data_IF_596767442481
#
_entry.id   IF_596767442481
#
_cell.length_a   1.000
_cell.length_b   1.000
_cell.length_c   1.000
_cell.angle_alpha   90.00
_cell.angle_beta   90.00
_cell.angle_gamma   90.00
#
_symmetry.space_group_name_H-M   'P 1'
#
loop_
_entity.id
_entity.type
_entity.pdbx_description
1 polymer ?
#
# COMPACT_ATOMS: atom_id res chain seq x y z
N UNK A 1 0.14 12.31 44.18
CA UNK A 1 -1.17 12.48 44.29
C UNK A 1 -1.01 12.70 42.66
N UNK A 2 -1.79 12.29 41.51
CA UNK A 2 -1.96 11.67 39.91
C UNK A 2 -3.12 12.81 40.06
N UNK A 3 -3.22 13.88 39.41
CA UNK A 3 -4.36 14.69 38.62
C UNK A 3 -4.89 13.90 37.79
N UNK A 4 -6.14 12.88 38.39
CA UNK A 4 -7.30 12.65 37.21
C UNK A 4 -7.60 13.94 36.53
N UNK A 5 -7.05 13.65 35.25
CA UNK A 5 -7.72 14.67 33.86
C UNK A 5 -8.94 13.53 33.82
N UNK A 6 -10.59 14.57 33.98
CA UNK A 6 -11.47 13.85 33.51
C UNK A 6 -11.93 14.29 32.22
N UNK A 7 -12.35 13.51 31.29
CA UNK A 7 -12.67 14.03 29.30
C UNK A 7 -13.52 14.58 29.77
N UNK A 8 -13.53 15.91 28.81
CA UNK A 8 -14.79 16.67 28.51
C UNK A 8 -14.75 17.73 28.63
N UNK A 9 -15.97 18.59 28.43
CA UNK A 9 -15.71 20.67 28.25
C UNK A 9 -14.88 21.23 29.67
N UNK A 10 -14.22 21.53 29.21
CA UNK A 10 -13.51 22.34 30.57
C UNK A 10 -14.06 23.67 30.61
N UNK A 11 -14.12 24.69 30.13
CA UNK A 11 -14.43 25.91 29.56
C UNK A 11 -15.08 26.13 28.74
N UNK A 12 -16.19 26.90 28.80
CA UNK A 12 -16.79 27.44 27.21
C UNK A 12 -17.78 26.65 26.83
N UNK A 13 -18.12 26.90 25.61
CA UNK A 13 -19.47 26.47 24.93
C UNK A 13 -18.41 25.34 23.61
N UNK A 14 -18.62 23.82 23.97
CA UNK A 14 -17.39 23.04 23.00
C UNK A 14 -18.37 22.05 22.30
N UNK A 15 -19.51 22.14 21.96
CA UNK A 15 -20.77 22.49 20.96
C UNK A 15 -20.74 23.46 19.73
N UNK A 16 -21.02 24.35 20.13
CA UNK A 16 -21.41 25.01 18.86
C UNK A 16 -20.77 26.96 18.77
N UNK A 17 -19.51 26.56 19.73
CA UNK A 17 -19.16 28.22 20.17
C UNK A 17 -17.41 27.96 20.31
N UNK A 18 -16.83 28.14 21.33
CA UNK A 18 -15.54 28.62 22.15
C UNK A 18 -15.24 27.90 23.32
N UNK A 19 -14.71 26.94 23.39
CA UNK A 19 -14.52 26.02 24.32
C UNK A 19 -12.76 25.45 24.35
N UNK A 20 -12.84 24.96 25.81
CA UNK A 20 -11.50 24.05 25.67
C UNK A 20 -12.31 22.71 26.04
N UNK A 21 -11.64 21.54 25.57
CA UNK A 21 -11.98 20.10 25.81
C UNK A 21 -10.81 19.69 26.09
N UNK A 22 -10.84 18.51 27.22
CA UNK A 22 -9.95 17.90 27.53
C UNK A 22 -10.26 16.02 27.04
N UNK A 23 -9.39 16.01 26.24
CA UNK A 23 -9.63 14.32 25.89
C UNK A 23 -9.39 12.80 26.59
N UNK A 24 -10.19 11.83 26.76
CA UNK A 24 -9.25 10.47 27.45
C UNK A 24 -8.09 10.48 27.66
N UNK A 25 -7.40 10.83 26.41
CA UNK A 25 -5.80 10.43 25.67
C UNK A 25 -4.74 11.10 26.27
N UNK A 26 -5.41 12.60 27.17
CA UNK A 26 -4.74 13.34 27.51
C UNK A 26 -4.15 14.43 26.75
N UNK A 27 -4.88 14.52 25.50
CA UNK A 27 -4.84 16.21 24.78
C UNK A 27 -5.68 16.83 25.29
N UNK A 28 -5.37 18.02 24.65
CA UNK A 28 -6.02 18.99 25.09
C UNK A 28 -6.51 20.10 23.65
N UNK A 29 -7.70 20.78 23.19
CA UNK A 29 -7.84 21.60 22.64
C UNK A 29 -8.66 22.57 23.10
N UNK A 30 -8.32 24.00 22.72
CA UNK A 30 -8.59 25.28 22.67
C UNK A 30 -9.04 26.05 21.93
N UNK A 31 -10.30 26.18 21.34
CA UNK A 31 -10.59 27.11 20.13
C UNK A 31 -12.28 26.87 19.87
N UNK A 32 -12.71 27.30 18.48
CA UNK A 32 -14.31 27.07 18.16
C UNK A 32 -14.42 25.46 18.13
N UNK A 33 -15.52 25.51 18.20
CA UNK A 33 -16.38 24.04 17.50
C UNK A 33 -17.61 24.22 17.20
N UNK A 34 -17.89 22.68 16.47
CA UNK A 34 -19.61 22.98 15.23
C UNK A 34 -19.50 21.40 15.42
N UNK A 35 -21.03 21.33 16.07
CA UNK A 35 -21.16 20.07 16.40
C UNK A 35 -20.76 19.57 17.18
N UNK A 36 -19.88 19.39 18.50
CA UNK A 36 -19.22 18.96 19.56
C UNK A 36 -17.64 18.63 18.90
N UNK A 37 -16.98 19.19 17.60
CA UNK A 37 -15.67 18.99 17.09
C UNK A 37 -15.17 20.28 16.50
N UNK A 38 -13.72 20.25 16.89
CA UNK A 38 -12.77 21.43 16.83
C UNK A 38 -13.24 21.81 15.47
N UNK A 39 -13.43 23.08 15.04
CA UNK A 39 -13.64 23.86 14.04
C UNK A 39 -13.25 25.50 13.50
N UNK A 40 -13.20 26.21 12.48
CA UNK A 40 -12.35 26.90 12.68
C UNK A 40 -10.86 27.28 13.23
N UNK A 41 -10.70 28.60 14.07
CA UNK A 41 -9.21 28.70 14.78
C UNK A 41 -9.20 27.95 15.97
N UNK A 42 -8.12 27.58 16.41
CA UNK A 42 -7.51 26.62 17.66
C UNK A 42 -6.87 26.63 17.99
N UNK A 43 -5.93 25.54 18.79
CA UNK A 43 -5.09 25.20 19.35
C UNK A 43 -5.47 23.63 19.84
N UNK A 44 -4.37 22.79 19.43
CA UNK A 44 -4.30 21.13 20.03
C UNK A 44 -3.25 20.74 20.55
N UNK A 45 -3.37 20.34 21.64
CA UNK A 45 -2.00 19.87 22.44
C UNK A 45 -2.02 18.65 22.47
N UNK A 46 -0.96 17.89 21.69
CA UNK A 46 -0.83 16.45 21.91
C UNK A 46 -0.26 15.97 23.18
N UNK A 47 -0.54 14.87 23.50
CA UNK A 47 0.08 13.85 24.66
C UNK A 47 1.16 13.77 24.86
N UNK A 48 2.21 13.91 23.86
CA UNK A 48 3.46 13.85 23.36
C UNK A 48 4.27 15.06 23.88
N UNK A 49 3.38 16.54 24.03
CA UNK A 49 3.64 17.78 24.51
C UNK A 49 3.70 18.19 22.70
N UNK A 50 3.61 17.57 21.78
CA UNK A 50 3.76 18.35 20.61
C UNK A 50 2.21 19.42 20.42
N UNK A 51 2.98 20.86 19.75
CA UNK A 51 1.45 21.49 19.98
C UNK A 51 1.45 22.03 18.21
N UNK A 52 -0.38 22.23 17.72
CA UNK A 52 -0.99 22.90 17.04
C UNK A 52 -1.45 23.79 16.63
N UNK A 53 -1.09 24.79 16.16
CA UNK A 53 -1.97 26.14 16.37
C UNK A 53 -2.41 26.39 14.61
N UNK A 54 -4.10 26.51 14.37
CA UNK A 54 -4.14 26.79 13.26
C UNK A 54 -5.35 26.70 12.73
N UNK A 55 -5.97 26.52 11.82
CA UNK A 55 -7.50 25.96 11.41
C UNK A 55 -7.67 24.60 11.27
N UNK A 56 -9.07 24.29 11.54
CA UNK A 56 -9.57 23.14 12.35
C UNK A 56 -10.97 22.65 10.79
N UNK A 57 -11.20 21.47 10.60
CA UNK A 57 -12.67 20.94 10.20
C UNK A 57 -12.69 19.57 10.75
N UNK A 58 -13.72 19.62 11.26
CA UNK A 58 -14.54 18.63 11.34
C UNK A 58 -13.77 17.46 12.42
N UNK A 59 -12.72 18.45 13.55
CA UNK A 59 -11.87 17.46 14.32
C UNK A 59 -10.27 17.57 14.23
N UNK A 60 -10.23 18.03 12.85
CA UNK A 60 -8.92 18.02 12.35
C UNK A 60 -7.95 18.80 11.80
N UNK A 61 -6.78 19.29 12.20
CA UNK A 61 -5.84 20.57 11.09
C UNK A 61 -6.39 20.54 10.05
N UNK A 62 -7.01 21.64 9.75
CA UNK A 62 -7.07 21.94 8.27
C UNK A 62 -6.64 23.52 8.22
N UNK A 63 -6.31 23.81 6.51
CA UNK A 63 -6.18 25.15 6.49
C UNK A 63 -4.79 25.65 6.55
N UNK A 64 -4.69 26.74 6.87
CA UNK A 64 -3.57 27.32 7.73
C UNK A 64 -3.28 27.18 8.94
N UNK A 65 -1.78 26.80 9.05
CA UNK A 65 -1.64 25.82 10.72
C UNK A 65 -0.28 25.72 10.92
N UNK A 66 0.61 25.93 11.79
CA UNK A 66 1.59 25.81 12.12
C UNK A 66 1.70 24.73 13.59
N UNK A 67 2.62 23.19 13.39
CA UNK A 67 2.82 22.45 14.27
C UNK A 67 4.03 22.52 14.97
N UNK A 68 4.36 22.20 16.55
CA UNK A 68 5.09 22.62 16.98
C UNK A 68 5.85 21.70 17.60
N UNK A 69 7.22 20.73 17.87
CA UNK A 69 6.99 19.40 18.27
C UNK A 69 8.11 19.90 19.79
N UNK A 70 8.26 19.39 20.74
CA UNK A 70 8.44 19.60 22.10
C UNK A 70 10.37 19.40 21.98
N UNK A 71 11.11 19.63 20.55
CA UNK A 71 12.43 19.65 20.22
C UNK A 71 12.59 21.21 19.93
N UNK A 72 11.22 21.80 19.68
CA UNK A 72 11.13 23.34 18.87
C UNK A 72 11.24 23.21 17.68
N UNK A 73 11.39 22.06 16.62
CA UNK A 73 11.24 21.64 15.46
C UNK A 73 9.66 22.50 14.97
N UNK A 74 9.15 23.11 13.73
CA UNK A 74 8.46 23.92 13.40
C UNK A 74 7.89 23.52 12.07
N UNK A 75 7.01 22.98 11.90
CA UNK A 75 6.16 22.65 10.67
C UNK A 75 5.08 23.20 10.41
N UNK A 76 5.21 24.52 9.01
CA UNK A 76 4.07 25.49 9.32
C UNK A 76 3.51 25.63 7.81
N UNK A 77 2.11 25.84 7.33
CA UNK A 77 2.05 25.55 6.24
C UNK A 77 0.22 25.15 5.69
N UNK A 78 -0.17 24.75 4.42
CA UNK A 78 -1.38 24.31 4.48
C UNK A 78 -1.52 22.62 5.44
N UNK A 79 -2.82 22.87 5.88
CA UNK A 79 -2.93 21.37 6.15
C UNK A 79 -4.62 21.01 5.77
N UNK A 80 -4.60 19.81 5.58
CA UNK A 80 -5.46 18.77 4.98
C UNK A 80 -5.68 17.75 5.33
N UNK A 81 -7.26 17.69 6.21
CA UNK A 81 -7.30 16.51 7.08
C UNK A 81 -6.08 15.61 8.03
N UNK A 82 -5.64 16.67 8.84
CA UNK A 82 -4.73 16.49 10.02
C UNK A 82 -2.92 16.42 9.59
N UNK A 83 -3.34 16.35 8.21
CA UNK A 83 -2.10 16.42 7.29
C UNK A 83 -1.20 17.47 7.36
N UNK A 84 -0.26 18.28 6.88
CA UNK A 84 0.53 19.24 6.44
C UNK A 84 0.90 19.03 4.91
N UNK A 85 0.02 19.66 4.38
CA UNK A 85 0.41 19.96 2.48
C UNK A 85 1.86 20.63 2.55
N UNK A 86 2.85 19.91 2.32
CA UNK A 86 4.14 20.17 2.12
C UNK A 86 4.37 21.28 0.82
N UNK A 87 4.08 22.54 1.05
CA UNK A 87 4.20 23.31 0.46
C UNK A 87 3.41 23.76 -0.47
N UNK A 88 2.41 25.20 0.12
CA UNK A 88 1.81 25.43 -1.20
C UNK A 88 2.57 26.30 -2.66
N UNK A 89 2.64 25.15 -3.16
CA UNK A 89 3.19 25.75 -4.56
C UNK A 89 2.23 26.55 -4.79
N UNK A 90 3.12 27.64 -5.85
CA UNK A 90 2.38 28.96 -6.10
C UNK A 90 1.02 28.42 -6.41
N UNK A 91 -0.09 29.36 -6.55
CA UNK A 91 -1.35 28.64 -6.98
C UNK A 91 -2.03 28.70 -8.40
N UNK A 92 -0.96 27.90 -9.04
CA UNK A 92 -1.29 27.78 -10.76
C UNK A 92 -0.73 25.98 -10.75
N UNK A 93 -0.98 25.21 -9.78
CA UNK A 93 -0.56 23.62 -10.02
C UNK A 93 0.76 23.06 -10.12
N UNK A 94 1.81 24.31 -9.76
CA UNK A 94 3.49 23.97 -9.89
C UNK A 94 3.89 23.91 -8.61
N UNK A 95 5.00 22.70 -8.27
CA UNK A 95 5.45 22.29 -6.90
C UNK A 95 5.08 21.11 -6.37
N UNK A 96 5.45 20.79 -4.75
CA UNK A 96 4.80 19.39 -4.86
C UNK A 96 3.23 19.42 -4.36
N UNK A 97 2.88 18.71 -5.28
CA UNK A 97 1.38 18.04 -4.98
C UNK A 97 0.64 17.22 -4.06
N UNK A 98 1.60 16.23 -3.66
CA UNK A 98 1.44 15.29 -2.86
C UNK A 98 2.55 14.74 -1.78
N UNK A 99 2.44 14.22 -0.81
CA UNK A 99 3.60 13.18 -0.11
C UNK A 99 4.51 14.14 0.25
N UNK A 100 6.18 13.72 0.18
CA UNK A 100 6.96 14.62 0.91
C UNK A 100 8.25 14.60 -0.57
N UNK A 101 8.34 15.85 -0.84
CA UNK A 101 8.90 16.22 -2.14
C UNK A 101 10.33 16.96 -1.40
N UNK A 102 10.47 16.43 -0.26
CA UNK A 102 12.11 16.95 0.09
C UNK A 102 12.59 15.70 0.43
N UNK A 103 12.32 14.77 1.34
CA UNK A 103 13.23 13.57 2.02
C UNK A 103 12.40 12.10 2.31
N UNK A 104 10.93 12.53 1.01
CA UNK A 104 10.66 11.28 0.76
C UNK A 104 9.96 10.58 -0.65
N UNK A 105 8.86 9.92 -0.76
CA UNK A 105 7.70 9.71 -1.68
C UNK A 105 6.94 10.89 -2.06
N UNK A 106 6.71 11.76 -3.25
CA UNK A 106 6.06 12.97 -3.37
C UNK A 106 5.81 12.97 -5.02
N UNK A 107 4.76 13.83 -5.20
CA UNK A 107 4.50 14.30 -6.46
C UNK A 107 4.41 15.80 -6.60
N UNK A 108 5.86 15.76 -7.87
CA UNK A 108 6.17 17.15 -8.10
C UNK A 108 5.80 17.50 -9.49
N UNK A 109 5.32 19.07 -9.54
CA UNK A 109 4.71 19.53 -10.96
C UNK A 109 5.79 21.00 -11.25
N UNK A 110 6.82 20.39 -12.30
CA UNK A 110 8.17 21.72 -12.36
C UNK A 110 7.19 22.57 -12.82
N UNK A 111 8.19 23.93 -13.38
CA UNK A 111 7.62 25.36 -14.12
C UNK A 111 7.44 25.31 -15.49
N UNK A 112 7.57 24.02 -16.01
CA UNK A 112 7.42 24.06 -17.05
C UNK A 112 5.84 22.84 -17.37
N UNK A 113 5.51 22.18 -16.39
CA UNK A 113 4.25 21.52 -16.61
C UNK A 113 4.81 20.42 -16.43
N UNK A 114 6.05 19.93 -15.75
CA UNK A 114 6.35 18.31 -16.28
C UNK A 114 5.91 18.13 -14.83
N UNK A 115 6.13 16.63 -14.69
CA UNK A 115 5.46 16.05 -13.23
C UNK A 115 6.69 15.00 -12.94
N UNK A 116 7.25 15.00 -11.94
CA UNK A 116 7.60 13.55 -11.23
C UNK A 116 7.07 13.11 -10.07
N UNK A 117 7.11 11.94 -10.11
CA UNK A 117 6.09 10.64 -9.02
C UNK A 117 7.09 10.09 -8.40
N UNK A 118 7.76 10.23 -7.41
CA UNK A 118 8.72 9.34 -7.26
C UNK A 118 9.33 9.71 -5.61
N UNK A 119 10.61 9.32 -5.52
CA UNK A 119 11.18 9.38 -3.82
C UNK A 119 12.38 10.82 -4.49
N UNK A 120 12.57 11.49 -3.66
CA UNK A 120 12.89 12.84 -3.50
C UNK A 120 14.16 12.70 -2.28
N UNK A 121 15.07 13.28 -1.85
CA UNK A 121 16.43 13.44 -1.18
C UNK A 121 16.76 14.66 -1.34
N UNK A 122 16.71 15.57 -0.09
CA UNK A 122 17.49 16.99 -0.07
C UNK A 122 16.46 18.21 -0.92
N UNK A 123 14.95 17.73 -1.18
CA UNK A 123 14.29 18.53 -2.36
C UNK A 123 14.27 17.99 -3.59
N UNK A 124 15.19 17.13 -4.21
CA UNK A 124 15.40 16.83 -6.15
C UNK A 124 14.79 15.00 -5.41
N UNK A 125 14.45 15.08 -7.13
CA UNK A 125 13.93 13.46 -7.88
C UNK A 125 15.52 12.77 -7.14
N UNK A 126 15.66 11.85 -6.57
CA UNK A 126 16.35 10.71 -6.15
C UNK A 126 16.08 9.31 -5.64
N UNK A 127 16.15 8.17 -6.35
CA UNK A 127 16.13 6.72 -6.32
C UNK A 127 15.30 6.69 -7.41
N UNK A 128 13.97 5.77 -7.15
CA UNK A 128 13.00 5.14 -8.41
C UNK A 128 12.28 6.16 -8.40
N UNK A 129 11.40 7.13 -10.02
CA UNK A 129 10.59 7.63 -10.33
C UNK A 129 10.16 7.46 -11.19
N UNK A 130 8.91 8.63 -12.02
CA UNK A 130 8.24 8.88 -13.11
C UNK A 130 8.27 9.74 -13.58
N UNK A 131 8.70 10.29 -14.95
CA UNK A 131 8.57 11.23 -14.65
C UNK A 131 7.74 11.73 -16.13
N UNK A 132 6.82 12.26 -15.85
CA UNK A 132 5.80 12.29 -17.49
C UNK A 132 6.19 13.86 -17.90
N UNK A 133 6.67 14.25 -19.37
CA UNK A 133 6.68 15.68 -19.56
C UNK A 133 5.47 15.72 -20.85
N UNK A 134 5.17 17.34 -20.41
CA UNK A 134 4.18 17.68 -21.38
C UNK A 134 4.24 17.51 -22.92
N UNK A 135 5.66 17.53 -23.78
CA UNK A 135 5.16 16.71 -25.16
C UNK A 135 5.15 15.36 -25.07
N UNK A 136 4.07 14.96 -24.46
CA UNK A 136 3.95 13.15 -24.17
C UNK A 136 5.64 12.39 -23.93
N UNK A 137 6.83 13.06 -23.70
CA UNK A 137 7.49 12.08 -23.08
C UNK A 137 7.30 11.09 -21.75
N UNK A 138 7.74 10.15 -21.25
CA UNK A 138 8.24 10.02 -20.14
C UNK A 138 9.58 8.90 -19.82
N UNK A 139 9.85 9.30 -18.74
CA UNK A 139 10.85 8.19 -17.82
C UNK A 139 10.75 7.65 -16.88
N UNK A 140 10.93 6.34 -16.93
CA UNK A 140 10.71 5.75 -15.92
C UNK A 140 12.04 4.99 -15.12
N UNK A 141 12.28 4.95 -13.91
CA UNK A 141 14.10 4.90 -13.96
C UNK A 141 14.52 5.38 -12.23
N UNK A 142 15.76 5.24 -12.46
CA UNK A 142 16.12 5.62 -11.62
C UNK A 142 16.90 7.45 -11.71
N UNK A 143 16.67 7.79 -10.26
CA UNK A 143 17.41 9.10 -10.40
C UNK A 143 18.08 9.36 -9.11
N UNK A 144 19.05 10.31 -9.34
CA UNK A 144 19.79 10.66 -8.69
C UNK A 144 20.12 12.44 -8.93
N UNK A 145 20.19 13.17 -7.87
CA UNK A 145 20.24 14.71 -7.83
C UNK A 145 19.47 15.44 -9.04
N UNK A 146 18.27 15.04 -8.93
CA UNK A 146 17.20 15.44 -10.26
C UNK A 146 17.80 15.06 -11.65
N UNK A 147 18.61 14.23 -11.76
CA UNK A 147 18.87 13.42 -13.54
C UNK A 147 18.12 12.30 -13.37
N UNK A 148 18.36 11.61 -14.41
CA UNK A 148 18.09 10.54 -14.49
C UNK A 148 19.74 9.27 -14.25
N UNK A 149 19.33 8.53 -13.45
CA UNK A 149 20.64 7.87 -13.22
C UNK A 149 20.82 5.68 -13.45
N UNK A 150 21.35 5.17 -12.71
CA UNK A 150 21.31 4.02 -12.73
C UNK A 150 20.25 3.05 -14.07
N UNK A 151 19.22 2.40 -13.96
CA UNK A 151 18.93 1.78 -14.89
C UNK A 151 17.23 2.43 -15.18
N UNK A 152 17.01 2.53 -16.39
CA UNK A 152 15.87 3.40 -16.75
C UNK A 152 15.35 3.57 -18.25
N UNK A 153 14.45 3.52 -18.31
CA UNK A 153 13.70 3.48 -19.64
C UNK A 153 12.78 4.89 -19.79
N UNK A 154 13.34 5.30 -20.95
CA UNK A 154 12.90 6.82 -21.45
C UNK A 154 11.89 6.14 -23.22
N UNK A 155 10.63 6.59 -22.90
CA UNK A 155 9.86 6.74 -23.87
C UNK A 155 9.64 7.82 -24.80
N UNK A 156 9.91 8.23 -25.77
CA UNK A 156 9.86 9.34 -26.72
C UNK A 156 8.49 9.37 -26.98
N UNK A 157 7.78 9.99 -27.33
CA UNK A 157 6.28 10.24 -27.56
C UNK A 157 6.42 9.42 -29.48
N UNK A 158 7.60 9.87 -30.33
CA UNK A 158 7.72 9.75 -31.65
C UNK A 158 7.21 7.83 -31.45
N UNK A 159 7.20 7.37 -30.04
CA UNK A 159 7.68 5.71 -30.36
C UNK A 159 9.08 5.06 -29.97
N UNK A 160 9.67 6.11 -30.36
CA UNK A 160 11.47 5.42 -29.88
C UNK A 160 11.37 5.33 -28.01
N UNK A 161 12.12 3.78 -27.47
CA UNK A 161 12.41 3.56 -26.62
C UNK A 161 13.95 3.18 -26.31
N UNK A 162 14.10 4.25 -25.38
CA UNK A 162 15.87 3.63 -24.90
C UNK A 162 15.82 3.43 -22.99
N UNK A 163 16.04 1.98 -23.13
CA UNK A 163 16.30 1.03 -21.95
C UNK A 163 17.74 0.97 -22.17
N UNK A 164 18.16 1.19 -20.56
CA UNK A 164 19.06 0.81 -20.28
C UNK A 164 19.89 1.89 -18.96
N UNK A 165 21.24 1.90 -18.85
CA UNK A 165 22.09 2.81 -18.27
C UNK A 165 21.82 4.45 -18.54
N UNK A 166 21.93 5.00 -17.02
CA UNK A 166 21.59 6.50 -17.40
C UNK A 166 22.99 7.25 -16.36
N UNK A 167 23.37 8.12 -16.80
CA UNK A 167 24.27 8.89 -16.01
C UNK A 167 24.18 10.32 -15.91
N UNK A 168 23.69 11.09 -15.30
CA UNK A 168 23.55 12.46 -15.05
C UNK A 168 22.72 13.02 -15.83
N UNK A 169 21.64 12.43 -16.67
CA UNK A 169 21.03 12.50 -17.55
C UNK A 169 21.13 12.03 -18.59
N UNK A 170 22.19 11.61 -19.16
CA UNK A 170 22.96 11.14 -20.43
C UNK A 170 22.23 9.27 -20.47
N UNK A 171 22.29 9.07 -21.90
CA UNK A 171 21.28 7.48 -22.00
C UNK A 171 23.63 7.02 -22.30
N UNK A 172 23.95 5.61 -21.59
CA UNK A 172 25.19 5.34 -21.80
C UNK A 172 24.65 3.82 -22.77
N UNK A 173 23.42 3.76 -23.15
CA UNK A 173 23.31 2.66 -24.15
C UNK A 173 22.87 1.11 -22.69
N UNK A 174 22.49 0.13 -23.28
CA UNK A 174 22.15 -1.24 -23.19
C UNK A 174 23.75 -1.86 -22.83
N UNK A 175 24.76 -1.21 -22.35
CA UNK A 175 25.48 -2.51 -21.86
C UNK A 175 25.61 -3.40 -21.05
N UNK A 176 24.78 -3.71 -21.12
CA UNK A 176 25.01 -5.80 -20.92
C UNK A 176 26.11 -5.95 -21.16
N UNK A 177 27.27 -5.84 -20.14
CA UNK A 177 29.00 -7.09 -20.59
C UNK A 177 28.15 -7.96 -21.26
N UNK A 178 28.29 -8.97 -22.00
CA UNK A 178 28.42 -10.24 -22.52
C UNK A 178 29.95 -10.47 -22.16
N UNK A 179 29.69 -11.16 -20.76
CA UNK A 179 30.92 -12.71 -20.47
C UNK A 179 30.06 -13.46 -21.83
N UNK A 180 31.42 -14.27 -22.37
CA UNK A 180 31.02 -15.22 -23.72
C UNK A 180 30.09 -16.39 -23.26
N UNK A 181 29.06 -16.29 -23.68
CA UNK A 181 27.86 -17.48 -23.48
C UNK A 181 28.50 -18.86 -23.88
N UNK A 182 29.18 -19.27 -22.25
CA UNK A 182 29.03 -20.45 -22.29
C UNK A 182 27.54 -20.75 -22.74
N UNK A 183 27.24 -22.12 -23.81
CA UNK A 183 25.88 -22.22 -24.20
C UNK A 183 25.48 -23.15 -23.34
N UNK A 184 24.36 -22.56 -22.52
CA UNK A 184 23.59 -23.00 -21.29
C UNK A 184 22.29 -22.99 -22.34
N UNK A 185 22.19 -24.11 -21.78
CA UNK A 185 20.26 -24.06 -22.17
C UNK A 185 19.48 -22.99 -21.92
N UNK A 186 18.43 -22.60 -22.49
CA UNK A 186 17.81 -21.63 -22.24
C UNK A 186 16.79 -21.86 -20.49
N UNK A 187 17.44 -20.95 -20.06
CA UNK A 187 17.42 -20.66 -18.12
C UNK A 187 15.44 -20.42 -18.53
N UNK A 188 14.79 -21.32 -18.00
CA UNK A 188 12.93 -21.03 -18.18
C UNK A 188 12.76 -19.89 -17.43
N UNK A 189 12.60 -18.82 -18.61
CA UNK A 189 12.27 -17.51 -17.64
C UNK A 189 10.67 -17.26 -16.82
N UNK A 190 10.76 -17.15 -15.39
CA UNK A 190 10.20 -16.79 -14.53
C UNK A 190 8.93 -15.47 -15.48
N UNK A 191 7.97 -16.03 -15.49
CA UNK A 191 7.03 -14.82 -15.70
C UNK A 191 6.02 -14.35 -14.56
N UNK A 192 5.90 -13.40 -14.12
CA UNK A 192 4.54 -13.09 -13.60
C UNK A 192 3.24 -12.40 -13.98
N UNK A 193 2.40 -13.53 -13.33
CA UNK A 193 0.99 -12.76 -13.58
C UNK A 193 0.10 -12.25 -12.78
N UNK A 194 -0.03 -11.56 -12.73
CA UNK A 194 -0.82 -10.88 -11.55
C UNK A 194 -2.46 -10.11 -11.49
N UNK A 195 -3.11 -10.62 -10.45
CA UNK A 195 -3.98 -9.83 -10.41
C UNK A 195 -4.46 -8.86 -8.68
N UNK A 196 -4.45 -7.60 -9.01
CA UNK A 196 -4.65 -7.06 -7.74
C UNK A 196 -5.47 -6.36 -7.74
N UNK A 197 -6.21 -6.40 -6.37
CA UNK A 197 -7.54 -5.91 -5.92
C UNK A 197 -7.46 -5.28 -5.06
N UNK A 198 -8.25 -4.23 -5.05
CA UNK A 198 -8.18 -3.11 -4.00
C UNK A 198 -9.78 -2.93 -3.81
N UNK A 199 -10.73 -2.27 -2.68
CA UNK A 199 -11.76 -2.44 -2.57
C UNK A 199 -12.05 -1.47 -1.63
N UNK A 200 -12.41 -0.46 -1.52
CA UNK A 200 -12.08 0.65 -0.37
C UNK A 200 -14.00 1.20 -0.26
N UNK A 201 -14.66 1.24 -1.14
CA UNK A 201 -15.75 1.86 -1.17
C UNK A 201 -17.07 0.87 -1.29
N UNK A 202 -17.60 0.60 0.02
CA UNK A 202 -18.48 -0.15 -0.17
C UNK A 202 -20.02 0.19 0.46
N UNK A 203 -21.05 -0.18 -0.17
CA UNK A 203 -21.88 0.44 0.11
C UNK A 203 -22.95 -0.30 1.04
N UNK A 204 -22.97 -1.80 1.55
CA UNK A 204 -23.14 -2.60 2.57
C UNK A 204 -21.97 -2.93 3.44
N UNK A 205 -20.87 -2.44 3.76
CA UNK A 205 -19.80 -2.33 5.04
C UNK A 205 -18.86 -0.82 5.22
N UNK A 206 -18.19 -0.92 6.33
CA UNK A 206 -17.85 0.83 6.42
C UNK A 206 -16.82 0.83 5.02
N UNK A 207 -16.51 2.26 4.85
CA UNK A 207 -15.49 2.35 3.78
C UNK A 207 -14.76 1.89 4.41
N UNK A 208 -13.41 1.63 3.93
CA UNK A 208 -11.75 1.60 4.42
C UNK A 208 -11.15 2.72 3.65
N UNK A 209 -10.38 2.99 3.90
CA UNK A 209 -9.01 4.48 3.23
C UNK A 209 -8.25 3.77 2.46
N UNK A 210 -7.36 2.90 2.58
CA UNK A 210 -6.39 2.73 1.51
C UNK A 210 -6.18 1.47 0.94
N UNK A 211 -7.20 0.58 0.70
CA UNK A 211 -7.06 -0.42 -0.51
C UNK A 211 -6.96 -0.54 -1.90
N UNK A 212 -7.13 0.77 -2.03
CA UNK A 212 -6.92 1.06 -3.57
C UNK A 212 -5.98 1.89 -3.55
N UNK A 213 -5.52 2.69 -2.62
CA UNK A 213 -3.60 2.75 -2.62
C UNK A 213 -2.57 1.74 -2.21
N UNK A 214 -3.36 0.89 -1.36
CA UNK A 214 -2.16 -0.47 -1.50
C UNK A 214 -2.10 -1.45 -2.50
N UNK A 215 -3.30 -1.42 -3.29
CA UNK A 215 -3.15 -1.96 -4.33
C UNK A 215 -2.52 -1.26 -5.95
N UNK A 216 -2.86 -0.53 -5.70
CA UNK A 216 -1.86 0.56 -6.90
C UNK A 216 -0.32 0.74 -6.68
N UNK A 217 0.23 0.91 -5.39
CA UNK A 217 1.11 0.50 -5.12
C UNK A 217 2.00 -0.86 -5.09
N UNK A 218 1.30 -1.89 -5.15
CA UNK A 218 1.91 -3.18 -5.46
C UNK A 218 1.44 -3.22 -6.76
N UNK A 219 0.88 -2.60 -7.48
CA UNK A 219 1.06 -2.98 -9.18
C UNK A 219 2.06 -1.59 -9.26
N UNK A 220 2.22 -0.57 -9.17
CA UNK A 220 3.75 -0.08 -9.14
C UNK A 220 4.86 -0.59 -9.51
N UNK A 221 5.26 -1.53 -7.96
CA UNK A 221 6.04 -1.90 -7.53
C UNK A 221 6.53 -3.16 -8.71
N UNK A 222 5.43 -3.83 -9.23
CA UNK A 222 5.39 -4.73 -10.15
C UNK A 222 5.91 -4.32 -11.50
N UNK A 223 5.06 -3.24 -11.75
CA UNK A 223 5.47 -2.70 -13.30
C UNK A 223 7.33 -1.89 -13.01
N UNK A 224 7.63 -2.01 -11.55
CA UNK A 224 9.21 -1.37 -11.87
C UNK A 224 10.31 -2.43 -12.26
N UNK A 225 11.59 -2.03 -11.98
CA UNK A 225 12.74 -3.33 -12.70
C UNK A 225 12.58 -4.04 -11.44
N UNK A 226 13.08 -3.81 -10.18
CA UNK A 226 13.18 -4.41 -8.84
C UNK A 226 11.45 -5.15 -8.71
N UNK A 227 10.26 -4.87 -9.15
CA UNK A 227 9.28 -6.26 -9.31
C UNK A 227 9.03 -6.52 -10.44
N UNK A 228 10.16 -7.05 -11.37
CA UNK A 228 10.18 -7.33 -12.98
C UNK A 228 9.87 -6.96 -13.90
N UNK A 229 9.21 -5.68 -13.97
CA UNK A 229 8.96 -4.88 -15.12
C UNK A 229 7.88 -5.63 -15.83
N UNK A 230 6.62 -6.10 -15.14
CA UNK A 230 5.67 -7.13 -15.78
C UNK A 230 4.80 -6.30 -16.42
N UNK A 231 4.93 -6.66 -18.08
CA UNK A 231 4.15 -5.99 -18.74
C UNK A 231 2.44 -6.16 -18.47
N UNK A 232 1.84 -5.27 -19.59
CA UNK A 232 0.52 -5.11 -19.23
C UNK A 232 -0.50 -6.19 -19.65
N UNK A 233 -0.25 -7.05 -20.48
CA UNK A 233 -1.00 -8.48 -20.63
C UNK A 233 -0.42 -9.26 -19.76
N UNK A 234 0.17 -8.72 -18.68
CA UNK A 234 0.26 -9.81 -17.50
C UNK A 234 -0.54 -9.74 -16.09
N UNK A 235 -0.51 -8.15 -16.13
CA UNK A 235 -0.79 -7.07 -14.63
C UNK A 235 -2.43 -6.75 -15.00
N UNK A 236 -3.12 -7.21 -14.37
CA UNK A 236 -4.28 -6.30 -13.84
C UNK A 236 -4.89 -5.73 -12.72
N UNK A 237 -5.54 -4.62 -12.77
CA UNK A 237 -5.48 -3.85 -11.06
C UNK A 237 -6.84 -3.71 -11.65
N UNK A 238 -8.00 -4.20 -10.71
CA UNK A 238 -9.94 -3.92 -10.57
C UNK A 238 -9.40 -3.33 -9.19
N UNK A 239 -10.04 -2.23 -9.10
CA UNK A 239 -10.10 -0.77 -7.97
C UNK A 239 -11.79 -0.78 -7.77
N UNK A 240 -12.54 -0.34 -6.70
CA UNK A 240 -13.92 -0.21 -6.51
C UNK A 240 -14.59 -0.94 -7.27
N UNK A 241 -15.11 0.32 -8.01
CA UNK A 241 -16.69 -0.24 -9.05
C UNK A 241 -15.55 -1.36 -10.42
N UNK A 242 -14.91 -1.39 -10.04
CA UNK A 242 -14.13 -2.72 -11.14
C UNK A 242 -14.05 -3.91 -10.61
N UNK A 243 -13.87 -3.63 -9.64
CA UNK A 243 -13.69 -5.15 -8.22
C UNK A 243 -14.92 -5.83 -8.09
N UNK A 244 -15.86 -5.89 -9.32
CA UNK A 244 -17.12 -6.63 -8.92
C UNK A 244 -16.60 -8.34 -8.95
N UNK A 245 -17.34 -8.91 -8.32
CA UNK A 245 -16.86 -10.31 -8.01
C UNK A 245 -17.08 -11.01 -9.72
N UNK A 246 -17.78 -10.35 -10.50
CA UNK A 246 -17.85 -11.54 -12.01
C UNK A 246 -16.65 -11.09 -12.63
N UNK A 247 -16.40 -9.88 -12.58
CA UNK A 247 -15.04 -9.34 -13.13
C UNK A 247 -13.58 -10.04 -12.45
N UNK A 248 -13.87 -9.68 -11.23
CA UNK A 248 -12.44 -10.47 -10.40
C UNK A 248 -12.30 -12.39 -11.06
N UNK A 249 -13.50 -13.08 -11.19
CA UNK A 249 -13.11 -14.48 -11.64
C UNK A 249 -13.18 -14.40 -13.21
N UNK A 250 -13.45 -13.41 -13.79
CA UNK A 250 -13.07 -13.40 -14.97
C UNK A 250 -11.24 -13.10 -15.52
N UNK A 251 -10.91 -12.02 -14.77
CA UNK A 251 -9.55 -11.35 -14.74
C UNK A 251 -8.70 -13.01 -14.18
N UNK A 252 -9.52 -13.49 -13.15
CA UNK A 252 -8.65 -14.82 -12.82
C UNK A 252 -8.23 -15.83 -13.66
N UNK A 253 -9.97 -15.68 -14.85
CA UNK A 253 -9.39 -16.55 -16.05
C UNK A 253 -8.49 -16.60 -17.01
N UNK A 254 -8.99 -14.99 -17.10
CA UNK A 254 -7.88 -14.95 -18.52
C UNK A 254 -6.20 -14.47 -18.01
N UNK A 255 -5.84 -14.34 -17.18
CA UNK A 255 -4.96 -14.22 -16.52
C UNK A 255 -4.16 -15.90 -16.30
N UNK A 256 -4.94 -16.06 -15.78
CA UNK A 256 -3.99 -17.12 -14.65
C UNK A 256 -4.07 -18.38 -15.48
N UNK A 257 -5.23 -19.31 -16.41
CA UNK A 257 -4.46 -20.02 -17.61
C UNK A 257 -3.39 -19.70 -18.40
N UNK A 258 -3.14 -18.42 -18.72
CA UNK A 258 -1.96 -18.13 -19.40
C UNK A 258 -0.75 -18.43 -19.51
N UNK A 259 -0.63 -18.75 -17.78
CA UNK A 259 1.20 -19.02 -17.14
C UNK A 259 1.41 -20.72 -17.45
N UNK A 260 2.26 -20.28 -17.67
CA UNK A 260 3.47 -21.78 -17.77
C UNK A 260 3.52 -22.09 -16.49
N UNK A 261 4.30 -23.49 -16.45
CA UNK A 261 4.47 -24.81 -15.62
C UNK A 261 5.69 -23.77 -14.24
N UNK A 262 6.66 -22.92 -14.79
CA UNK A 262 7.54 -22.26 -14.51
C UNK A 262 7.23 -21.05 -14.02
N UNK A 263 5.92 -20.62 -13.79
CA UNK A 263 5.58 -18.91 -14.04
C UNK A 263 5.17 -19.10 -12.71
N UNK A 264 5.18 -17.27 -11.97
CA UNK A 264 4.35 -17.36 -10.86
C UNK A 264 3.04 -16.32 -11.16
N UNK A 265 2.19 -16.89 -10.36
CA UNK A 265 0.43 -16.37 -10.46
C UNK A 265 1.01 -15.86 -8.88
N UNK A 266 0.16 -14.74 -9.01
CA UNK A 266 0.18 -13.56 -7.87
C UNK A 266 -1.38 -12.81 -7.78
N UNK A 267 -2.14 -13.36 -6.70
CA UNK A 267 -3.37 -12.70 -6.25
C UNK A 267 -3.18 -11.98 -5.39
N UNK A 268 -3.27 -10.39 -5.41
CA UNK A 268 -3.82 -9.70 -4.26
C UNK A 268 -4.86 -9.06 -3.85
N UNK A 269 -5.12 -9.36 -2.84
CA UNK A 269 -6.49 -8.83 -2.26
C UNK A 269 -6.48 -7.85 -1.00
N UNK A 270 -7.04 -6.32 -1.36
CA UNK A 270 -7.21 -5.56 -0.21
C UNK A 270 -8.37 -5.39 0.10
N UNK A 271 -8.88 -5.20 1.46
CA UNK A 271 -10.54 -5.06 1.54
C UNK A 271 -11.32 -5.52 2.58
N UNK A 272 -12.47 -5.64 2.51
CA UNK A 272 -13.37 -6.39 3.25
C UNK A 272 -12.86 -7.91 3.53
N UNK A 273 -13.14 -8.70 4.00
CA UNK A 273 -13.65 -10.09 4.33
C UNK A 273 -14.02 -10.84 5.34
N UNK A 274 -15.19 -11.61 4.77
CA UNK A 274 -16.01 -12.67 6.24
C UNK A 274 -15.33 -13.62 6.24
N UNK A 275 -15.91 -14.53 7.08
CA UNK A 275 -15.02 -16.19 7.59
C UNK A 275 -15.88 -17.00 6.36
N UNK A 276 -14.86 -17.52 5.21
CA UNK A 276 -14.34 -17.69 4.21
C UNK A 276 -15.11 -17.08 2.49
N UNK A 277 -14.67 -15.80 2.70
CA UNK A 277 -15.09 -15.44 1.51
C UNK A 277 -14.16 -13.90 1.45
N UNK A 278 -13.70 -13.22 0.70
CA UNK A 278 -13.63 -11.88 0.23
C UNK A 278 -14.92 -11.13 0.25
N UNK A 279 -14.61 -9.86 0.17
CA UNK A 279 -15.77 -9.06 0.20
C UNK A 279 -15.67 -8.07 -1.79
N UNK A 280 -16.27 -8.39 -2.83
CA UNK A 280 -16.11 -7.81 -3.75
C UNK A 280 -17.16 -6.53 -3.62
N UNK A 281 -16.91 -5.68 -4.55
CA UNK A 281 -17.45 -4.37 -4.43
C UNK A 281 -19.25 -4.16 -4.64
N UNK A 282 -19.75 -5.29 -5.08
CA UNK A 282 -20.99 -5.31 -5.37
C UNK A 282 -21.70 -6.42 -4.51
N UNK A 283 -20.76 -6.52 -3.39
CA UNK A 283 -21.14 -7.70 -2.43
C UNK A 283 -22.71 -6.24 -1.46
N UNK A 284 -23.97 -7.04 -1.70
CA UNK A 284 -25.13 -6.86 -1.34
C UNK A 284 -25.72 -6.60 0.22
N UNK A 285 -24.56 -7.28 0.97
CA UNK A 285 -25.00 -7.73 2.34
C UNK A 285 -25.30 -8.80 2.48
N UNK A 286 -25.65 -9.34 1.85
CA UNK A 286 -25.72 -11.56 1.45
C UNK A 286 -25.18 -12.08 0.80
N UNK A 287 -25.11 -11.64 -0.47
CA UNK A 287 -24.22 -12.46 -1.56
C UNK A 287 -23.16 -11.80 -2.64
N UNK A 288 -22.75 -12.19 -3.77
CA UNK A 288 -21.79 -11.92 -4.18
C UNK A 288 -20.12 -11.33 -3.26
N UNK A 289 -20.16 -12.63 -2.32
CA UNK A 289 -18.58 -13.02 -1.71
C UNK A 289 -17.88 -13.80 -2.99
N UNK A 290 -16.97 -13.39 -3.15
CA UNK A 290 -16.03 -14.34 -3.52
C UNK A 290 -14.92 -15.63 -2.46
N UNK A 291 -16.10 -16.53 -2.37
CA UNK A 291 -15.77 -17.38 -1.73
C UNK A 291 -13.84 -18.06 -1.93
N UNK A 292 -13.35 -18.37 -0.73
CA UNK A 292 -12.26 -18.81 -0.86
C UNK A 292 -11.94 -20.35 -1.74
N UNK A 293 -12.93 -21.03 -1.99
CA UNK A 293 -13.38 -22.24 -2.47
C UNK A 293 -13.03 -22.17 -3.90
N UNK A 294 -13.91 -20.77 -4.39
CA UNK A 294 -13.94 -20.62 -5.77
C UNK A 294 -12.05 -20.01 -6.25
N UNK A 295 -11.88 -19.39 -5.05
CA UNK A 295 -10.20 -18.62 -5.63
C UNK A 295 -9.38 -19.92 -6.15
N UNK A 296 -9.47 -20.51 -4.64
CA UNK A 296 -8.87 -21.98 -4.84
C UNK A 296 -9.05 -22.76 -6.08
N UNK A 297 -10.01 -22.77 -6.38
CA UNK A 297 -10.16 -23.58 -7.56
C UNK A 297 -9.67 -22.95 -8.93
N UNK A 298 -10.07 -21.94 -9.13
CA UNK A 298 -9.20 -20.78 -9.58
C UNK A 298 -7.43 -21.06 -10.09
N UNK A 299 -7.34 -21.15 -9.05
CA UNK A 299 -5.40 -21.08 -8.84
C UNK A 299 -5.17 -22.39 -9.12
N UNK A 300 -6.24 -23.51 -8.82
CA UNK A 300 -5.73 -25.37 -8.96
C UNK A 300 -5.98 -25.13 -10.53
N UNK A 301 -6.73 -24.70 -11.33
CA UNK A 301 -6.88 -24.59 -12.68
C UNK A 301 -5.86 -23.92 -13.55
N UNK A 302 -5.01 -23.34 -12.50
CA UNK A 302 -3.73 -22.47 -13.40
C UNK A 302 -2.49 -23.59 -13.89
N UNK A 303 -2.34 -23.50 -14.67
CA UNK A 303 -0.59 -24.45 -15.00
C UNK A 303 0.43 -23.93 -14.21
N UNK A 304 1.00 -22.83 -13.47
CA UNK A 304 2.02 -22.18 -12.77
C UNK A 304 1.80 -22.99 -11.64
N UNK A 305 3.43 -23.42 -11.83
CA UNK A 305 4.14 -23.87 -10.90
C UNK A 305 4.23 -23.14 -9.68
N UNK A 306 4.26 -21.84 -9.35
CA UNK A 306 4.11 -20.96 -8.83
C UNK A 306 2.88 -20.41 -8.12
N UNK A 307 1.99 -19.95 -7.37
CA UNK A 307 1.16 -19.41 -6.97
C UNK A 307 1.27 -18.74 -5.32
N UNK A 308 0.74 -16.95 -5.45
CA UNK A 308 1.07 -16.57 -4.29
C UNK A 308 -0.19 -15.30 -4.13
N UNK A 309 -0.66 -16.38 -3.45
CA UNK A 309 -2.01 -15.59 -2.20
C UNK A 309 -1.81 -14.24 -1.21
N UNK A 310 -1.83 -13.21 -1.53
CA UNK A 310 -1.73 -12.04 -0.24
C UNK A 310 -3.00 -11.42 -0.10
N UNK A 311 -3.37 -11.56 1.05
CA UNK A 311 -4.42 -11.10 1.61
C UNK A 311 -4.38 -9.98 2.55
N UNK A 312 -4.93 -8.75 2.59
CA UNK A 312 -4.67 -7.53 3.58
C UNK A 312 -6.47 -7.46 3.57
N UNK A 313 -7.14 -8.22 4.33
CA UNK A 313 -8.58 -8.43 4.56
C UNK A 313 -8.62 -8.73 6.09
N UNK A 314 -9.99 -7.55 6.65
CA UNK A 314 -9.94 -7.81 8.29
C UNK A 314 -10.91 -8.41 8.11
N UNK A 315 -11.59 -9.68 9.46
CA UNK A 315 -12.76 -10.45 9.53
C UNK A 315 -12.98 -9.46 10.32
N UNK A 316 -14.18 -8.64 9.64
CA UNK A 316 -14.99 -7.79 10.30
C UNK A 316 -16.13 -8.45 11.43
N UNK A 317 -15.67 -9.61 11.75
CA UNK A 317 -16.33 -10.40 13.06
C UNK A 317 -17.54 -9.66 14.11
N UNK A 318 -16.98 -8.14 13.91
CA UNK A 318 -18.12 -8.01 14.85
C UNK A 318 -19.55 -7.63 14.52
N UNK A 319 -19.42 -7.33 12.92
CA UNK A 319 -21.51 -6.72 12.50
C UNK A 319 -22.68 -8.35 12.57
N UNK A 320 -21.58 -9.63 12.37
CA UNK A 320 -22.85 -11.25 11.96
C UNK A 320 -22.31 -11.92 13.61
N UNK A 321 -22.00 -11.12 14.87
CA UNK A 321 -21.76 -12.48 15.84
C UNK A 321 -23.23 -12.63 16.34
N UNK A 322 -24.46 -12.34 15.61
CA UNK A 322 -25.49 -12.25 16.53
C UNK A 322 -26.39 -13.80 16.14
N UNK A 323 -25.41 -14.43 15.25
CA UNK A 323 -26.05 -15.91 15.45
C UNK A 323 -24.80 -17.20 15.55
N UNK A 324 -25.35 -18.31 16.49
CA UNK A 324 -24.56 -18.59 17.37
C UNK A 324 -24.02 -20.07 16.68
N UNK A 325 -22.70 -19.71 16.38
CA UNK A 325 -21.73 -21.03 15.52
C UNK A 325 -20.91 -20.68 16.06
N UNK A 326 -19.87 -22.28 16.98
CA UNK A 326 -18.09 -22.22 17.24
C UNK A 326 -17.25 -21.59 15.98
N UNK A 327 -17.47 -20.13 15.94
CA UNK A 327 -16.39 -19.61 14.47
C UNK A 327 -14.90 -20.18 14.84
N UNK A 328 -14.15 -20.41 15.75
CA UNK A 328 -12.89 -20.55 15.55
C UNK A 328 -12.72 -21.78 14.81
N UNK A 329 -13.12 -22.89 14.92
CA UNK A 329 -13.16 -24.37 14.35
C UNK A 329 -13.47 -24.09 12.51
N UNK A 330 -14.20 -23.55 12.08
CA UNK A 330 -14.36 -23.10 11.09
C UNK A 330 -13.44 -22.65 10.31
N UNK A 331 -12.88 -21.47 10.62
CA UNK A 331 -12.09 -21.02 10.21
C UNK A 331 -10.51 -21.77 10.25
N UNK A 332 -10.27 -22.31 11.07
CA UNK A 332 -9.18 -22.80 11.02
C UNK A 332 -9.28 -24.05 9.50
N UNK A 333 -10.41 -25.08 9.83
CA UNK A 333 -10.48 -25.53 8.79
C UNK A 333 -10.98 -25.66 7.29
N UNK A 334 -11.32 -23.97 7.58
CA UNK A 334 -10.98 -23.31 5.87
C UNK A 334 -9.60 -22.76 5.42
N UNK A 335 -8.77 -22.52 6.18
CA UNK A 335 -7.52 -22.35 5.80
C UNK A 335 -7.07 -23.30 5.31
N UNK A 336 -6.88 -24.63 6.31
CA UNK A 336 -6.40 -25.62 5.70
C UNK A 336 -7.36 -26.27 4.95
N UNK A 337 -8.11 -25.86 4.57
CA UNK A 337 -8.98 -26.33 2.79
C UNK A 337 -8.50 -25.42 1.37
N UNK A 338 -8.16 -24.62 2.20
CA UNK A 338 -6.94 -23.56 1.11
C UNK A 338 -5.67 -24.07 0.86
N UNK A 339 -5.23 -24.45 2.24
CA UNK A 339 -4.03 -24.85 1.80
C UNK A 339 -3.62 -26.18 1.28
N UNK A 340 -4.51 -27.09 1.13
CA UNK A 340 -4.69 -28.51 0.56
C UNK A 340 -4.58 -28.60 -0.68
N UNK A 341 -4.20 -27.20 -1.35
CA UNK A 341 -3.50 -26.89 -3.31
C UNK A 341 -2.44 -27.68 -3.73
N UNK A 342 -2.52 -27.93 -4.89
CA UNK A 342 -0.99 -28.89 -5.28
C UNK A 342 0.08 -28.37 -4.93
N UNK A 343 0.83 -28.65 -4.93
CA UNK A 343 3.10 -28.29 -4.78
C UNK A 343 2.90 -26.55 -5.15
N UNK A 344 3.55 -25.95 -4.75
CA UNK A 344 3.76 -24.71 -4.38
C UNK A 344 2.65 -23.39 -4.61
N UNK A 345 1.34 -23.47 -3.82
CA UNK A 345 0.55 -22.40 -3.43
C UNK A 345 1.24 -21.92 -1.95
N UNK A 346 1.36 -20.73 -1.78
CA UNK A 346 1.47 -20.19 -0.25
C UNK A 346 0.42 -18.80 -0.32
N UNK A 347 -0.28 -19.48 0.55
CA UNK A 347 -0.85 -17.80 0.88
C UNK A 347 -0.42 -17.26 2.40
N UNK A 348 -0.24 -16.00 1.90
CA UNK A 348 0.24 -14.93 3.09
C UNK A 348 -1.19 -13.64 3.78
N UNK A 349 -1.84 -13.91 4.71
CA UNK A 349 -2.72 -13.32 5.22
C UNK A 349 -2.36 -12.20 6.27
N UNK A 350 -3.18 -11.31 6.16
CA UNK A 350 -2.70 -9.62 7.36
C UNK A 350 -2.75 -10.07 9.01
N UNK A 351 -3.68 -11.49 9.19
CA UNK A 351 -3.94 -11.79 10.47
C UNK A 351 -4.60 -12.75 10.73
N UNK A 352 -4.54 -13.26 12.00
CA UNK A 352 -5.17 -14.66 12.31
C UNK A 352 -6.77 -14.44 12.35
N UNK A 353 -7.61 -15.46 12.56
CA UNK A 353 -9.01 -15.65 12.00
C UNK A 353 -9.77 -14.22 13.27
N UNK A 354 -8.94 -14.39 14.48
CA UNK A 354 -9.83 -13.86 15.33
C UNK A 354 -9.15 -12.20 15.56
N UNK A 355 -8.17 -11.89 14.71
CA UNK A 355 -7.26 -10.42 14.47
C UNK A 355 -7.94 -9.63 13.47
N UNK A 356 -7.75 -8.23 13.30
CA UNK A 356 -8.53 -7.68 12.49
C UNK A 356 -7.14 -6.91 12.02
N UNK A 357 -7.30 -6.71 10.46
CA UNK A 357 -6.02 -6.21 9.71
C UNK A 357 -6.39 -4.58 10.42
N UNK A 358 -5.13 -4.08 10.44
CA UNK A 358 -5.02 -2.53 10.89
C UNK A 358 -4.26 -1.24 9.83
N UNK A 359 -5.42 -0.39 9.76
CA UNK A 359 -4.59 0.57 8.77
C UNK A 359 -4.10 1.52 9.46
N UNK A 360 -3.16 2.09 9.19
CA UNK A 360 -2.52 2.91 9.88
C UNK A 360 -2.46 4.68 8.96
N UNK A 361 -3.29 5.60 9.40
CA UNK A 361 -3.02 6.86 9.24
C UNK A 361 -1.58 7.21 9.00
N UNK A 362 -0.83 7.30 10.10
CA UNK A 362 0.65 7.26 10.18
C UNK A 362 1.63 6.79 8.63
N UNK A 363 0.85 5.67 8.49
CA UNK A 363 1.75 5.15 6.96
C UNK A 363 0.72 5.42 5.66
N UNK A 364 -0.51 5.65 5.93
CA UNK A 364 -1.50 5.98 5.06
C UNK A 364 -1.49 4.48 3.95
N UNK A 365 -1.75 3.83 4.78
CA UNK A 365 -1.40 1.92 4.01
C UNK A 365 -2.26 1.48 4.77
N UNK A 366 -2.26 0.03 4.32
CA UNK A 366 -2.93 -0.98 5.42
C UNK A 366 -1.47 -1.44 6.09
N UNK A 367 -1.20 -1.89 7.34
CA UNK A 367 0.14 -2.13 8.20
C UNK A 367 0.68 -3.25 7.45
N UNK A 368 -0.36 -3.95 6.92
CA UNK A 368 0.31 -5.61 6.30
C UNK A 368 0.71 -4.92 4.72
N UNK A 369 0.00 -4.39 4.65
CA UNK A 369 0.43 -3.98 2.93
C UNK A 369 1.41 -3.41 2.64
N UNK A 370 2.12 -2.36 3.62
CA UNK A 370 3.11 -1.74 3.78
C UNK A 370 4.80 -2.16 3.99
N UNK A 371 4.11 -3.23 5.11
CA UNK A 371 5.50 -3.93 5.18
C UNK A 371 6.05 -5.30 4.10
N UNK A 372 4.86 -5.60 3.92
CA UNK A 372 4.57 -6.59 2.14
C UNK A 372 5.41 -5.75 0.95
N UNK A 373 5.10 -4.82 0.28
CA UNK A 373 6.20 -4.08 0.09
C UNK A 373 7.20 -3.73 -0.05
N UNK A 374 8.02 -3.50 1.65
CA UNK A 374 8.53 -2.99 2.19
C UNK A 374 9.80 -4.34 1.68
N UNK A 375 9.51 -5.42 2.48
CA UNK A 375 10.13 -7.00 2.72
C UNK A 375 10.21 -7.00 0.71
N UNK A 376 8.69 -7.32 -0.40
CA UNK A 376 9.26 -7.25 -1.22
C UNK A 376 10.31 -6.42 -2.20
N UNK A 377 10.60 -5.13 -1.95
CA UNK A 377 12.03 -4.17 -2.13
C UNK A 377 12.82 -4.87 -1.97
N UNK A 378 13.01 -5.84 -0.99
CA UNK A 378 14.62 -6.56 -0.62
C UNK A 378 14.47 -6.11 1.25
N UNK A 379 13.94 -5.37 1.82
CA UNK A 379 14.26 -5.62 3.61
C UNK A 379 14.15 -7.30 4.28
N UNK A 380 13.22 -7.57 2.82
CA UNK A 380 13.01 -9.22 3.66
C UNK A 380 14.22 -9.93 2.85
N UNK A 381 15.08 -9.94 2.25
CA UNK A 381 16.50 -10.49 1.85
C UNK A 381 17.45 -10.40 3.30
N UNK A 382 17.20 -11.78 3.77
CA UNK A 382 18.04 -12.17 5.07
C UNK A 382 19.41 -12.57 5.04
N UNK A 383 19.68 -13.54 3.48
CA UNK A 383 21.30 -14.01 3.56
C UNK A 383 22.10 -13.07 2.27
N UNK A 384 21.15 -11.97 1.63
CA UNK A 384 21.85 -10.67 0.91
C UNK A 384 22.46 -11.64 -0.51
N UNK A 385 21.25 -12.45 -0.84
CA UNK A 385 21.82 -12.87 -2.10
C UNK A 385 21.24 -12.43 -3.01
N UNK A 386 19.94 -11.39 -3.13
CA UNK A 386 19.70 -11.38 -3.81
C UNK A 386 18.49 -11.57 -4.76
N UNK A 387 17.91 -12.13 -3.92
CA UNK A 387 16.68 -12.66 -3.82
C UNK A 387 15.38 -12.99 -2.90
N UNK A 388 14.41 -12.58 -2.65
CA UNK A 388 13.46 -12.23 -1.37
C UNK A 388 12.76 -14.18 -1.79
N UNK A 389 12.45 -14.41 -0.92
CA UNK A 389 12.12 -16.10 -0.94
C UNK A 389 10.74 -15.59 -0.27
N UNK A 390 9.83 -16.40 -0.21
CA UNK A 390 8.43 -16.83 0.54
C UNK A 390 8.53 -16.38 1.75
N UNK A 391 9.53 -17.20 2.23
CA UNK A 391 10.06 -17.87 3.91
C UNK A 391 10.53 -16.42 4.60
N UNK A 392 11.80 -15.94 3.85
CA UNK A 392 11.86 -14.24 4.20
C UNK A 392 10.94 -13.79 4.58
N UNK A 393 10.14 -13.27 3.16
CA UNK A 393 9.34 -12.42 3.20
C UNK A 393 7.91 -12.41 4.32
N UNK A 394 7.16 -13.60 4.55
CA UNK A 394 6.80 -14.01 5.71
C UNK A 394 6.96 -13.94 7.05
N UNK A 395 8.61 -14.45 7.52
CA UNK A 395 9.41 -13.94 8.55
C UNK A 395 9.83 -12.20 8.73
N UNK A 396 9.66 -11.44 7.82
CA UNK A 396 10.01 -10.19 7.91
C UNK A 396 8.77 -9.70 8.27
N UNK A 397 7.77 -10.17 7.32
CA UNK A 397 6.12 -9.06 7.58
C UNK A 397 5.44 -9.37 8.98
N UNK A 398 5.66 -10.86 9.48
CA UNK A 398 5.17 -10.91 10.52
C UNK A 398 5.56 -10.55 11.96
N UNK A 399 6.91 -10.48 11.66
CA UNK A 399 8.28 -9.46 12.67
C UNK A 399 7.50 -8.07 12.65
N UNK A 400 7.57 -7.15 11.46
CA UNK A 400 7.39 -5.87 11.53
C UNK A 400 5.58 -5.30 11.76
N UNK A 401 5.00 -6.34 11.14
CA UNK A 401 3.39 -5.91 11.52
C UNK A 401 3.29 -6.22 13.34
N UNK A 402 3.72 -7.39 13.69
CA UNK A 402 3.99 -7.56 14.93
C UNK A 402 4.27 -6.40 15.91
N UNK A 403 5.71 -6.45 15.64
CA UNK A 403 5.94 -4.86 16.39
C UNK A 403 5.30 -3.87 16.40
N UNK A 404 5.09 -3.08 14.95
CA UNK A 404 4.34 -2.26 15.10
C UNK A 404 2.85 -1.81 15.44
N UNK A 405 2.52 -2.92 15.56
CA UNK A 405 1.07 -2.78 16.32
C UNK A 405 0.98 -3.39 17.34
N UNK A 406 1.93 -3.33 18.24
CA UNK A 406 2.15 -4.29 19.65
C UNK A 406 1.38 -5.27 19.65
N UNK A 407 1.69 -6.59 19.08
CA UNK A 407 0.92 -7.63 18.31
C UNK A 407 -0.77 -7.41 18.50
N UNK A 408 -1.16 -6.84 18.02
CA UNK A 408 -2.79 -7.31 17.52
C UNK A 408 -2.88 -7.88 16.31
N UNK A 409 -1.78 -7.42 15.72
CA UNK A 409 -2.25 -8.27 13.84
C UNK A 409 -1.11 -8.94 13.80
N UNK A 410 -0.98 -10.56 13.91
CA UNK A 410 -0.30 -11.47 13.61
C UNK A 410 -0.49 -12.10 11.99
N UNK A 411 0.02 -11.75 10.93
CA UNK A 411 0.05 -12.17 9.51
C UNK A 411 0.53 -14.29 9.92
N UNK A 412 -0.30 -14.69 8.96
CA UNK A 412 -0.46 -16.07 8.34
C UNK A 412 0.04 -16.36 7.30
N UNK A 413 0.85 -17.63 7.61
CA UNK A 413 1.16 -18.45 6.15
C UNK A 413 0.48 -19.71 6.31
N UNK A 414 -0.02 -20.05 5.20
CA UNK A 414 -1.00 -21.13 4.55
C UNK A 414 0.00 -22.11 3.29
N UNK A 415 -0.19 -23.25 2.95
CA UNK A 415 -0.65 -23.87 1.73
C UNK A 415 0.91 -24.87 1.92
N UNK A 416 0.83 -25.34 0.97
CA UNK A 416 1.97 -26.58 0.37
C UNK A 416 2.68 -25.92 -0.68
N UNK A 417 3.55 -25.22 -0.21
CA UNK A 417 4.80 -24.24 -0.54
C UNK A 417 6.20 -24.69 -0.70
N UNK A 418 7.16 -24.63 -1.58
CA UNK A 418 8.21 -24.50 -1.72
C UNK A 418 8.79 -22.91 -0.84
N UNK A 419 9.88 -22.95 0.38
CA UNK A 419 9.92 -22.41 1.18
C UNK A 419 11.27 -21.44 0.21
N UNK A 420 11.88 -22.08 -0.56
CA UNK A 420 12.76 -21.45 -1.51
C UNK A 420 11.90 -20.74 -2.44
N UNK A 421 10.46 -20.64 -2.75
CA UNK A 421 9.88 -19.82 -3.86
C UNK A 421 10.12 -18.27 -3.91
N UNK A 422 10.70 -17.78 -5.27
CA UNK A 422 11.02 -16.92 -5.41
C UNK A 422 9.95 -15.82 -5.34
N UNK A 423 10.13 -14.76 -4.53
CA UNK A 423 8.94 -13.66 -4.76
C UNK A 423 8.89 -12.49 -5.18
N UNK A 424 10.48 -11.90 -5.12
CA UNK A 424 10.98 -10.54 -6.17
C UNK A 424 12.13 -11.45 -6.07
N UNK A 425 13.29 -10.12 -6.94
CA UNK A 425 14.93 -10.33 -7.35
C UNK A 425 15.26 -9.19 -7.05
N UNK A 426 15.95 -8.77 -6.51
CA UNK A 426 16.78 -7.40 -6.42
C UNK A 426 17.96 -7.23 -7.08
N UNK A 427 17.87 -6.01 -8.30
CA UNK A 427 18.97 -5.87 -9.81
C UNK A 427 19.52 -4.57 -9.04
#
# INVERSE_FOLDING_TARGET
GGLVIHAGCLLGDCEDGRGTYAYADGSRYEGSFRSGRPHGAGIFYYPNGDQYSGQFADGLPHGQGRRTNTSGQVLQGEWVEGGLVTNPGPSNGMGCLSGDCQNGFGTYVFRQGDRYEGTFQGGQPHGSGLVRYQNGDRYEGEMAAGAFAGYGTYYEQSGAIFEGRWAAGKYLGNTRKSTPEATVAPTPTTKIWALIIGVSSYKYMPALRFPDDDAYRLFAFLKSPQGGSVPDERVRVLIDEDATRQNILTAMQELFLRAGPNDLVILYFSGHGLPGAFLPIDYDGVNNTLTHQEIKRMLDQSPAGYKLCLADACHSGGLLAARGGTLPNLLTKYYENLASTRHGTALIMSSKAEETSLESSGLRQGVFSHFLLRGMKGEADRDGDGVVRVQELYQYITRQVQDYTGQQQSPVIQGDYDQRMPVSVLR
#
